data_IF_702250598388
#
_entry.id   IF_702250598388
#
_cell.length_a   1.000
_cell.length_b   1.000
_cell.length_c   1.000
_cell.angle_alpha   90.00
_cell.angle_beta   90.00
_cell.angle_gamma   90.00
#
_symmetry.space_group_name_H-M   'P 1'
#
loop_
_entity.id
_entity.type
_entity.pdbx_description
1 polymer ?
#
# COMPACT_ATOMS: atom_id res chain seq x y z
N UNK A 1 -5.72 -8.17 2.06
CA UNK A 1 -6.71 -6.73 2.70
C UNK A 1 -8.24 -6.78 2.13
N UNK A 2 -8.29 -6.78 0.96
CA UNK A 2 -9.89 -7.07 0.29
C UNK A 2 -10.80 -7.99 0.96
N UNK A 3 -10.29 -9.26 1.43
CA UNK A 3 -11.45 -10.26 2.13
C UNK A 3 -11.54 -9.25 3.25
N UNK A 4 -10.66 -9.22 4.01
CA UNK A 4 -11.22 -8.83 5.69
C UNK A 4 -11.79 -7.64 5.53
N UNK A 5 -11.92 -6.19 4.59
CA UNK A 5 -12.59 -5.47 4.74
C UNK A 5 -13.86 -5.98 4.00
N UNK A 6 -14.18 -6.74 2.95
CA UNK A 6 -15.57 -7.27 2.76
C UNK A 6 -16.15 -8.06 4.00
N UNK A 7 -15.39 -8.76 4.54
CA UNK A 7 -16.25 -9.76 5.89
C UNK A 7 -16.44 -8.29 7.16
N UNK A 8 -15.70 -7.52 7.37
CA UNK A 8 -16.25 -6.30 8.15
C UNK A 8 -17.19 -5.87 7.50
N UNK A 9 -17.52 -4.97 6.29
CA UNK A 9 -18.70 -4.70 6.02
C UNK A 9 -20.05 -5.53 5.87
N UNK A 10 -19.87 -6.89 5.89
CA UNK A 10 -21.03 -7.97 6.16
C UNK A 10 -21.17 -7.59 7.57
N UNK A 11 -20.53 -7.12 8.58
CA UNK A 11 -20.95 -7.19 9.87
C UNK A 11 -21.38 -5.72 10.54
N UNK A 12 -21.52 -5.02 9.10
CA UNK A 12 -22.30 -3.59 9.37
C UNK A 12 -20.97 -2.54 9.62
N UNK A 13 -19.63 -2.94 9.73
CA UNK A 13 -18.62 -1.84 9.72
C UNK A 13 -18.66 -1.15 8.25
N UNK A 14 -18.21 -0.15 8.35
CA UNK A 14 -17.61 1.44 7.24
C UNK A 14 -16.04 0.52 7.26
N UNK A 15 -15.48 0.30 6.06
CA UNK A 15 -14.27 0.45 6.37
C UNK A 15 -13.43 0.90 5.41
N UNK A 16 -12.26 1.86 5.43
CA UNK A 16 -11.72 2.62 4.99
C UNK A 16 -10.38 1.81 4.47
N UNK A 17 -9.81 1.68 3.19
CA UNK A 17 -8.24 1.57 3.41
C UNK A 17 -7.21 2.68 3.31
N UNK A 18 -6.35 2.34 3.89
CA UNK A 18 -5.45 3.68 3.64
C UNK A 18 -3.99 2.92 3.17
N UNK A 19 -3.75 3.60 1.99
CA UNK A 19 -2.53 3.16 0.89
C UNK A 19 -2.32 3.91 0.03
N UNK A 20 -1.23 3.54 -0.29
CA UNK A 20 -0.40 4.12 -2.25
C UNK A 20 -1.84 4.50 -2.89
N UNK A 21 -1.40 5.22 -3.96
CA UNK A 21 -2.47 5.44 -5.14
C UNK A 21 -2.81 4.23 -6.32
N UNK A 22 -1.92 2.97 -5.85
CA UNK A 22 -1.21 1.45 -6.59
C UNK A 22 -2.58 1.15 -6.40
N UNK A 23 -3.17 1.29 -4.83
CA UNK A 23 -4.01 0.26 -4.61
C UNK A 23 -5.28 0.52 -4.59
N UNK A 24 -6.10 1.64 -5.10
CA UNK A 24 -6.82 2.39 -5.45
C UNK A 24 -7.47 1.55 -6.03
N UNK A 25 -7.56 0.99 -6.93
CA UNK A 25 -8.14 0.54 -8.32
C UNK A 25 -8.71 -0.66 -7.62
N UNK A 26 -7.62 -1.90 -6.89
CA UNK A 26 -8.22 -2.68 -6.62
C UNK A 26 -9.48 -3.00 -5.21
N UNK A 27 -8.96 -1.66 -4.37
CA UNK A 27 -10.00 -1.46 -3.56
C UNK A 27 -11.34 -1.08 -3.60
N UNK A 28 -11.53 -0.14 -4.48
CA UNK A 28 -12.45 0.03 -5.00
C UNK A 28 -13.26 -0.74 -5.93
N UNK A 29 -12.98 -1.58 -6.80
CA UNK A 29 -12.97 -3.08 -7.29
C UNK A 29 -13.86 -3.87 -6.38
N UNK A 30 -13.39 -3.87 -5.00
CA UNK A 30 -13.32 -4.83 -3.89
C UNK A 30 -15.06 -3.92 -2.94
N UNK A 31 -15.23 -2.94 -3.62
CA UNK A 31 -16.19 -2.05 -2.83
C UNK A 31 -15.87 -1.53 -1.80
N UNK A 32 -14.53 -1.31 -1.33
CA UNK A 32 -13.97 -0.52 -0.12
C UNK A 32 -13.54 0.87 -0.28
N UNK A 33 -13.73 1.82 0.27
CA UNK A 33 -13.37 2.91 0.90
C UNK A 33 -11.78 3.14 0.51
N UNK A 34 -11.45 3.96 -0.03
CA UNK A 34 -10.06 4.35 -0.22
C UNK A 34 -9.63 6.09 -0.04
N UNK A 35 -8.64 5.96 0.86
CA UNK A 35 -7.50 6.77 0.92
C UNK A 35 -6.28 6.66 0.75
N UNK A 36 -6.13 7.80 0.12
CA UNK A 36 -4.73 8.18 -0.36
C UNK A 36 -3.48 8.82 0.47
N UNK A 37 -2.63 7.56 1.06
CA UNK A 37 -1.47 8.18 1.44
C UNK A 37 -0.15 8.25 0.74
N UNK A 38 0.58 9.36 1.20
CA UNK A 38 2.08 8.75 0.21
C UNK A 38 2.30 9.17 -0.97
N UNK A 39 1.34 9.74 -1.28
CA UNK A 39 1.04 10.36 -3.00
C UNK A 39 2.36 11.17 -3.25
N UNK A 40 3.19 11.74 -2.80
CA UNK A 40 4.14 12.17 -3.50
C UNK A 40 5.71 11.56 -3.71
N UNK A 41 5.60 10.66 -2.59
CA UNK A 41 6.69 9.12 -2.43
C UNK A 41 6.39 8.07 -3.32
N UNK A 42 5.27 7.58 -3.29
CA UNK A 42 4.55 6.31 -4.06
C UNK A 42 3.63 6.64 -5.28
N UNK A 43 3.96 7.47 -6.46
CA UNK A 43 3.31 8.02 -7.58
C UNK A 43 2.71 7.12 -7.73
N UNK A 44 1.64 6.89 -8.38
CA UNK A 44 0.42 6.32 -9.34
C UNK A 44 2.15 5.28 -10.52
N UNK A 45 1.74 3.97 -10.52
CA UNK A 45 2.72 2.98 -11.36
C UNK A 45 4.17 3.20 -10.56
N UNK A 46 4.61 3.61 -9.18
CA UNK A 46 5.68 3.25 -8.72
C UNK A 46 5.93 1.74 -7.68
N UNK A 47 4.48 1.00 -7.68
CA UNK A 47 4.36 0.02 -7.72
C UNK A 47 4.98 -1.38 -8.53
N UNK A 48 4.36 -0.90 -9.67
CA UNK A 48 4.63 -1.48 -10.77
C UNK A 48 6.08 -1.96 -11.37
N UNK A 49 7.03 -0.56 -10.75
CA UNK A 49 8.78 -0.26 -11.01
C UNK A 49 8.85 -0.76 -10.09
N UNK A 50 8.83 -0.97 -8.70
CA UNK A 50 9.22 -1.37 -7.48
C UNK A 50 9.22 -3.06 -7.91
N UNK A 51 8.04 -3.26 -8.52
CA UNK A 51 7.79 -4.99 -8.58
C UNK A 51 8.74 -5.56 -9.74
N UNK A 52 8.97 -4.54 -10.77
CA UNK A 52 9.79 -4.61 -12.01
C UNK A 52 11.48 -5.26 -11.81
N UNK A 53 11.50 -3.96 -10.63
CA UNK A 53 13.08 -4.23 -9.83
C UNK A 53 13.09 -5.29 -9.11
N UNK A 54 12.18 -5.41 -8.65
CA UNK A 54 12.73 -6.96 -6.97
C UNK A 54 12.54 -8.13 -8.28
N UNK A 55 11.72 -8.27 -9.30
CA UNK A 55 11.81 -9.31 -9.98
C UNK A 55 13.43 -9.90 -10.44
N UNK A 56 14.22 -8.65 -10.64
CA UNK A 56 15.13 -8.97 -11.27
C UNK A 56 16.62 -8.95 -10.54
N UNK A 57 16.15 -9.36 -9.12
CA UNK A 57 16.78 -9.72 -7.89
C UNK A 57 16.74 -11.08 -7.46
N UNK A 58 17.44 -11.70 -6.74
CA UNK A 58 17.67 -12.66 -5.99
C UNK A 58 18.12 -12.83 -4.88
N UNK A 59 18.05 -13.49 -3.66
CA UNK A 59 18.45 -13.78 -2.57
C UNK A 59 18.28 -12.53 -1.56
N UNK A 60 19.59 -12.81 -0.90
CA UNK A 60 19.99 -11.16 -0.80
C UNK A 60 20.28 -10.30 -0.73
N UNK A 61 20.48 -10.09 -2.22
CA UNK A 61 20.04 -8.50 -3.07
C UNK A 61 18.67 -8.07 -2.93
N UNK A 62 17.59 -9.29 -3.65
CA UNK A 62 15.95 -8.51 -3.09
C UNK A 62 15.62 -8.43 -1.69
N UNK A 63 16.18 -8.96 -0.59
CA UNK A 63 16.15 -8.56 0.39
C UNK A 63 16.98 -7.00 0.97
N UNK A 64 17.69 -7.11 0.63
CA UNK A 64 18.59 -5.48 0.85
C UNK A 64 17.31 -4.71 0.04
N UNK A 65 17.17 -4.86 -0.82
CA UNK A 65 16.10 -4.10 -1.59
C UNK A 65 14.91 -3.65 -1.35
N UNK A 66 14.33 -4.60 -0.55
CA UNK A 66 12.99 -4.57 -0.06
C UNK A 66 13.27 -3.63 1.06
N UNK A 67 14.28 -3.92 1.72
CA UNK A 67 14.71 -3.54 3.42
C UNK A 67 14.52 -1.60 2.91
N UNK A 68 15.42 -2.04 2.05
CA UNK A 68 16.44 -0.64 2.36
C UNK A 68 15.64 0.34 1.45
N UNK A 69 15.33 0.40 0.35
CA UNK A 69 14.32 0.87 -0.85
C UNK A 69 13.01 1.03 -0.76
N UNK A 70 12.13 -0.06 0.16
CA UNK A 70 11.00 0.16 -0.02
C UNK A 70 10.65 0.33 1.46
N UNK A 71 10.61 -0.95 2.55
CA UNK A 71 9.76 -0.88 3.85
C UNK A 71 10.14 -0.14 4.96
N UNK A 72 11.46 1.08 4.70
CA UNK A 72 12.11 1.85 5.38
C UNK A 72 11.47 3.16 4.92
N UNK A 73 10.86 3.34 3.69
CA UNK A 73 10.04 4.79 3.56
C UNK A 73 8.86 4.66 3.45
N UNK A 74 8.24 3.20 3.32
CA UNK A 74 6.86 3.16 3.60
C UNK A 74 6.60 2.92 5.29
N UNK A 75 7.43 2.49 5.57
CA UNK A 75 7.04 3.23 7.45
C UNK A 75 7.23 4.11 8.11
N UNK A 76 8.31 5.18 7.73
CA UNK A 76 8.08 6.63 7.83
C UNK A 76 6.95 7.44 7.34
N UNK A 77 6.45 7.34 6.16
CA UNK A 77 5.59 7.39 5.15
C UNK A 77 4.43 7.27 6.03
N UNK A 78 3.76 5.78 6.85
CA UNK A 78 2.23 5.46 7.64
C UNK A 78 2.65 6.10 8.92
N UNK A 79 3.91 6.49 9.58
CA UNK A 79 4.06 7.22 10.64
C UNK A 79 3.79 8.60 10.28
N UNK A 80 4.22 9.19 9.45
CA UNK A 80 3.73 10.25 9.31
C UNK A 80 2.24 11.17 8.95
N UNK A 81 1.77 10.17 8.24
CA UNK A 81 0.58 10.65 7.13
C UNK A 81 -0.51 9.79 7.78
N UNK A 82 -0.40 8.80 8.37
CA UNK A 82 -1.55 8.05 8.67
C UNK A 82 -2.07 8.59 9.70
N UNK A 83 -1.45 8.99 11.29
CA UNK A 83 -2.25 9.65 12.05
C UNK A 83 -3.21 11.01 11.60
N UNK A 84 -3.16 11.93 10.56
CA UNK A 84 -3.62 13.31 9.79
C UNK A 84 -4.95 11.80 9.22
N UNK A 85 -5.08 11.38 9.08
CA UNK A 85 -5.79 10.59 7.88
C UNK A 85 -7.22 10.06 8.88
N UNK A 86 -6.87 9.87 10.09
CA UNK A 86 -7.84 9.34 11.39
C UNK A 86 -8.32 10.37 12.27
#
# INVERSE_FOLDING_TARGET
MAPLGYELQQRGHRVTLFGVLDMEPKTVAAGLEFWAIGVEEFPLGWAAERDAQLGKLNGLAALRYTIGSFLQRETMMHLREAPEAM
#
